data_IF_418934848569
#
_entry.id   IF_418934848569
#
_cell.length_a   1.000
_cell.length_b   1.000
_cell.length_c   1.000
_cell.angle_alpha   90.00
_cell.angle_beta   90.00
_cell.angle_gamma   90.00
#
_symmetry.space_group_name_H-M   'P 1'
#
loop_
_entity.id
_entity.type
_entity.pdbx_description
1 polymer ?
2 non-polymer ?
3 non-polymer ?
4 water ?
#
# COMPACT_ATOMS: atom_id res chain seq x y z
N UNK A 10 1.17 -4.27 17.25
CA UNK A 10 -0.24 -3.92 17.39
C UNK A 10 -0.40 -2.42 17.64
N UNK A 11 0.73 -1.75 17.81
CA UNK A 11 0.73 -0.30 18.06
C UNK A 11 0.51 0.49 16.77
N UNK A 12 -0.56 1.27 16.75
CA UNK A 12 -0.91 2.09 15.60
C UNK A 12 0.11 3.21 15.37
N UNK A 13 0.27 3.61 14.11
CA UNK A 13 1.11 4.75 13.77
C UNK A 13 0.29 6.00 13.53
N UNK A 14 0.82 7.14 13.95
CA UNK A 14 0.11 8.41 13.80
C UNK A 14 0.69 9.26 12.69
N UNK A 15 -0.11 9.51 11.66
CA UNK A 15 0.32 10.36 10.56
C UNK A 15 -0.32 11.74 10.70
N UNK A 16 0.50 12.76 10.94
CA UNK A 16 -0.04 14.11 11.07
C UNK A 16 -0.15 14.75 9.70
N UNK A 17 -1.39 14.95 9.26
CA UNK A 17 -1.64 15.43 7.91
C UNK A 17 -1.18 16.87 7.70
N UNK A 18 -0.92 17.56 8.80
CA UNK A 18 -0.40 18.93 8.75
C UNK A 18 1.08 18.93 8.38
N UNK A 19 1.71 17.77 8.49
CA UNK A 19 3.13 17.64 8.19
C UNK A 19 3.38 17.65 6.69
N UNK A 20 4.60 18.02 6.32
CA UNK A 20 4.99 18.16 4.92
C UNK A 20 4.95 16.82 4.19
N UNK A 21 5.64 15.83 4.73
CA UNK A 21 5.63 14.49 4.17
C UNK A 21 5.36 13.45 5.25
N UNK A 22 4.43 12.54 4.95
CA UNK A 22 4.21 11.41 5.82
C UNK A 22 4.48 10.13 5.08
N UNK A 23 5.39 9.33 5.62
CA UNK A 23 5.75 8.09 4.98
C UNK A 23 5.97 7.04 6.05
N UNK A 24 5.72 5.79 5.67
CA UNK A 24 5.93 4.65 6.55
C UNK A 24 6.77 3.64 5.79
N UNK A 25 7.87 3.20 6.39
CA UNK A 25 8.71 2.23 5.70
C UNK A 25 8.55 0.83 6.31
N UNK A 26 8.80 -0.17 5.47
CA UNK A 26 8.69 -1.56 5.86
C UNK A 26 9.95 -2.28 5.41
N UNK A 27 10.62 -2.96 6.33
CA UNK A 27 11.74 -3.82 5.97
C UNK A 27 11.28 -5.26 5.77
N UNK A 28 11.35 -5.74 4.53
CA UNK A 28 11.03 -7.13 4.24
C UNK A 28 12.32 -7.94 4.29
N UNK A 29 12.60 -8.56 5.44
CA UNK A 29 13.82 -9.33 5.62
C UNK A 29 13.58 -10.55 6.49
N UNK A 30 14.37 -11.59 6.26
CA UNK A 30 14.24 -12.88 6.97
C UNK A 30 12.79 -13.38 7.02
N UNK A 31 12.13 -13.32 5.87
CA UNK A 31 10.75 -13.80 5.76
C UNK A 31 10.69 -15.11 5.00
N UNK A 32 9.55 -15.78 5.09
CA UNK A 32 9.35 -16.99 4.33
C UNK A 32 7.92 -16.95 3.85
N UNK A 33 7.63 -17.66 2.74
CA UNK A 33 6.30 -17.61 2.12
C UNK A 33 5.20 -17.88 3.14
N UNK A 34 4.14 -17.08 3.11
CA UNK A 34 3.06 -17.14 4.08
C UNK A 34 3.12 -16.11 5.20
N UNK A 35 4.30 -15.54 5.46
CA UNK A 35 4.44 -14.55 6.54
C UNK A 35 3.62 -13.30 6.23
N UNK A 36 3.07 -12.69 7.27
CA UNK A 36 2.30 -11.44 7.16
C UNK A 36 2.85 -10.37 8.08
N UNK A 37 2.75 -9.12 7.65
CA UNK A 37 3.11 -7.99 8.48
C UNK A 37 1.92 -7.03 8.49
N UNK A 38 1.55 -6.53 9.66
CA UNK A 38 0.36 -5.69 9.82
C UNK A 38 0.71 -4.37 10.50
N UNK A 39 0.10 -3.27 10.04
CA UNK A 39 0.25 -2.00 10.74
C UNK A 39 -1.00 -1.15 10.62
N UNK A 40 -1.38 -0.51 11.71
CA UNK A 40 -2.49 0.44 11.73
C UNK A 40 -1.99 1.88 11.67
N UNK A 41 -2.76 2.75 11.00
CA UNK A 41 -2.43 4.17 10.95
C UNK A 41 -3.66 5.00 11.27
N UNK A 42 -3.48 6.00 12.12
CA UNK A 42 -4.54 6.98 12.34
C UNK A 42 -4.06 8.35 11.88
N UNK A 43 -4.91 9.05 11.13
CA UNK A 43 -4.59 10.39 10.65
C UNK A 43 -4.89 11.43 11.70
N UNK A 44 -4.14 12.52 11.71
CA UNK A 44 -4.44 13.65 12.58
C UNK A 44 -4.37 14.94 11.78
N UNK A 45 -5.20 15.91 12.16
CA UNK A 45 -5.36 17.15 11.40
C UNK A 45 -5.52 18.37 12.29
N UNK A 48 -6.68 21.96 11.59
CA UNK A 48 -7.75 21.39 10.77
C UNK A 48 -7.75 21.96 9.35
N UNK A 49 -6.84 21.46 8.51
CA UNK A 49 -6.77 21.83 7.11
C UNK A 49 -7.94 21.27 6.31
N UNK A 50 -8.22 21.87 5.16
CA UNK A 50 -9.29 21.39 4.29
C UNK A 50 -8.80 20.26 3.39
N UNK A 51 -8.87 19.03 3.89
CA UNK A 51 -8.32 17.86 3.18
C UNK A 51 -9.40 17.07 2.46
N UNK A 52 -9.20 16.86 1.16
CA UNK A 52 -10.14 16.07 0.37
C UNK A 52 -9.74 14.60 0.32
N UNK A 53 -8.48 14.36 -0.09
CA UNK A 53 -7.96 12.99 -0.20
C UNK A 53 -6.66 12.84 0.58
N UNK A 54 -6.30 11.59 0.89
CA UNK A 54 -4.94 11.28 1.30
C UNK A 54 -4.46 10.20 0.33
N UNK A 55 -3.49 10.55 -0.51
CA UNK A 55 -3.12 9.70 -1.62
C UNK A 55 -1.91 8.88 -1.25
N UNK A 56 -2.07 7.56 -1.33
CA UNK A 56 -0.98 6.64 -1.02
C UNK A 56 -0.22 6.23 -2.27
N UNK A 57 1.11 6.17 -2.17
CA UNK A 57 1.88 5.55 -3.22
C UNK A 57 2.97 4.69 -2.59
N UNK A 58 3.57 3.83 -3.40
CA UNK A 58 4.62 2.92 -2.94
C UNK A 58 5.94 3.19 -3.68
N UNK A 59 7.04 3.19 -2.95
CA UNK A 59 8.38 3.14 -3.55
C UNK A 59 9.12 1.97 -2.93
N UNK A 60 10.19 1.51 -3.56
CA UNK A 60 11.00 0.44 -2.99
C UNK A 60 12.48 0.66 -3.29
N UNK A 61 13.34 -0.10 -2.63
CA UNK A 61 14.76 -0.04 -2.89
C UNK A 61 15.57 -0.89 -1.95
N UNK A 62 16.89 -0.83 -2.10
CA UNK A 62 17.84 -1.57 -1.28
C UNK A 62 17.59 -3.08 -1.31
N UNK A 63 17.21 -3.59 -2.46
CA UNK A 63 17.15 -5.04 -2.62
C UNK A 63 18.53 -5.64 -2.40
N UNK A 64 18.58 -6.75 -1.68
CA UNK A 64 19.82 -7.51 -1.52
C UNK A 64 19.48 -8.98 -1.68
N UNK A 65 20.35 -9.72 -2.38
CA UNK A 65 20.14 -11.14 -2.59
C UNK A 65 20.46 -11.95 -1.33
N UNK A 66 21.50 -11.53 -0.62
CA UNK A 66 21.97 -12.22 0.59
C UNK A 66 22.13 -13.73 0.42
N UNK A 67 22.71 -14.14 -0.70
CA UNK A 67 22.99 -15.55 -0.92
C UNK A 67 21.86 -16.36 -1.54
N UNK A 68 20.70 -15.74 -1.72
CA UNK A 68 19.61 -16.42 -2.39
C UNK A 68 19.87 -16.40 -3.88
N UNK A 69 19.27 -17.32 -4.63
CA UNK A 69 19.62 -17.42 -6.04
C UNK A 69 18.99 -16.29 -6.85
N UNK A 70 17.86 -15.79 -6.40
CA UNK A 70 17.24 -14.65 -7.08
C UNK A 70 18.05 -13.36 -6.90
N UNK A 71 18.34 -12.68 -8.00
CA UNK A 71 19.05 -11.41 -7.91
C UNK A 71 18.25 -10.25 -8.53
N UNK A 72 17.00 -10.55 -8.91
CA UNK A 72 16.08 -9.55 -9.45
C UNK A 72 15.25 -8.85 -8.35
N UNK A 73 15.45 -7.53 -8.18
CA UNK A 73 14.66 -6.78 -7.19
C UNK A 73 13.16 -6.90 -7.41
N UNK A 74 12.76 -6.81 -8.67
CA UNK A 74 11.36 -6.78 -9.04
C UNK A 74 10.68 -8.13 -8.87
N UNK A 75 11.43 -9.21 -9.13
CA UNK A 75 10.84 -10.54 -8.98
C UNK A 75 10.55 -10.80 -7.51
N UNK A 76 11.43 -10.33 -6.64
CA UNK A 76 11.21 -10.49 -5.20
C UNK A 76 10.03 -9.64 -4.76
N UNK A 77 10.02 -8.39 -5.21
CA UNK A 77 8.89 -7.52 -4.92
C UNK A 77 7.55 -8.15 -5.32
N UNK A 78 7.55 -8.80 -6.49
CA UNK A 78 6.36 -9.47 -7.01
C UNK A 78 5.86 -10.64 -6.16
N UNK A 79 6.61 -11.02 -5.14
CA UNK A 79 6.19 -12.10 -4.25
C UNK A 79 5.24 -11.60 -3.15
N UNK A 80 5.04 -10.29 -3.07
CA UNK A 80 4.26 -9.70 -1.98
C UNK A 80 2.96 -9.04 -2.44
N UNK A 81 2.00 -9.02 -1.53
CA UNK A 81 0.66 -8.47 -1.75
C UNK A 81 0.30 -7.56 -0.60
N UNK A 82 -0.52 -6.55 -0.86
CA UNK A 82 -0.94 -5.68 0.22
C UNK A 82 -2.46 -5.62 0.24
N UNK A 83 -3.01 -5.74 1.43
CA UNK A 83 -4.43 -5.46 1.66
C UNK A 83 -4.50 -4.20 2.49
N UNK A 84 -5.28 -3.24 2.02
CA UNK A 84 -5.45 -1.99 2.74
C UNK A 84 -6.93 -1.76 2.98
N UNK A 85 -7.31 -1.55 4.24
CA UNK A 85 -8.70 -1.25 4.52
C UNK A 85 -8.84 -0.08 5.49
N UNK A 86 -10.05 0.49 5.55
CA UNK A 86 -10.33 1.54 6.51
C UNK A 86 -11.43 1.08 7.44
N UNK A 87 -11.36 1.53 8.69
CA UNK A 87 -12.30 1.10 9.70
C UNK A 87 -13.10 2.30 10.18
N UNK A 88 -14.41 2.23 10.04
CA UNK A 88 -15.29 3.28 10.55
C UNK A 88 -15.47 3.20 12.05
N UNK A 96 -18.28 -1.86 10.19
CA UNK A 96 -17.77 -2.67 9.08
C UNK A 96 -16.42 -2.18 8.57
N UNK A 97 -15.64 -3.08 7.96
CA UNK A 97 -14.38 -2.69 7.36
C UNK A 97 -14.56 -2.47 5.85
N UNK A 98 -13.99 -1.38 5.35
CA UNK A 98 -14.05 -1.09 3.94
C UNK A 98 -12.75 -1.53 3.26
N UNK A 99 -12.83 -2.50 2.37
CA UNK A 99 -11.63 -3.00 1.70
C UNK A 99 -11.30 -2.17 0.47
N UNK A 100 -10.20 -1.43 0.55
CA UNK A 100 -9.79 -0.65 -0.61
C UNK A 100 -8.94 -1.50 -1.56
N UNK A 101 -7.78 -1.95 -1.09
CA UNK A 101 -6.94 -2.86 -1.86
C UNK A 101 -7.06 -4.25 -1.25
N UNK A 102 -7.26 -5.27 -2.07
CA UNK A 102 -7.37 -6.65 -1.59
C UNK A 102 -6.28 -7.49 -2.25
N UNK A 103 -5.27 -7.86 -1.47
CA UNK A 103 -4.16 -8.68 -1.99
C UNK A 103 -3.57 -8.12 -3.30
N UNK A 104 -3.39 -6.80 -3.35
CA UNK A 104 -2.80 -6.19 -4.56
C UNK A 104 -1.32 -6.51 -4.65
N UNK A 105 -0.88 -6.92 -5.84
CA UNK A 105 0.54 -7.27 -6.03
C UNK A 105 1.42 -6.02 -5.91
N UNK A 106 2.50 -6.11 -5.14
CA UNK A 106 3.28 -4.92 -4.83
C UNK A 106 3.98 -4.35 -6.08
N UNK A 107 4.36 -5.22 -7.01
CA UNK A 107 4.95 -4.72 -8.25
C UNK A 107 3.93 -3.91 -9.04
N UNK A 108 2.70 -4.43 -9.15
CA UNK A 108 1.63 -3.72 -9.86
C UNK A 108 1.36 -2.38 -9.19
N UNK A 109 1.31 -2.38 -7.85
CA UNK A 109 1.04 -1.15 -7.10
C UNK A 109 2.18 -0.13 -7.26
N UNK A 110 3.42 -0.61 -7.30
CA UNK A 110 4.56 0.29 -7.56
C UNK A 110 4.43 0.94 -8.92
N UNK A 111 4.27 0.14 -9.97
CA UNK A 111 4.23 0.69 -11.31
C UNK A 111 3.04 1.64 -11.50
N UNK A 112 1.90 1.28 -10.96
CA UNK A 112 0.74 2.18 -11.03
C UNK A 112 0.97 3.47 -10.24
N UNK A 113 1.39 3.36 -8.99
CA UNK A 113 1.38 4.54 -8.10
C UNK A 113 2.63 5.39 -8.22
N UNK A 114 3.72 4.79 -8.70
CA UNK A 114 4.95 5.55 -8.90
C UNK A 114 5.12 6.05 -10.33
N UNK A 115 4.64 5.27 -11.31
CA UNK A 115 4.88 5.61 -12.72
C UNK A 115 3.61 5.95 -13.49
N UNK A 116 2.46 5.78 -12.86
CA UNK A 116 1.15 5.85 -13.54
C UNK A 116 1.13 4.97 -14.80
N UNK A 117 1.75 3.80 -14.70
CA UNK A 117 1.78 2.81 -15.77
C UNK A 117 0.39 2.24 -16.02
N UNK A 118 -0.10 2.36 -17.25
CA UNK A 118 -1.48 2.00 -17.56
C UNK A 118 -1.78 0.51 -17.46
N UNK A 119 -0.85 -0.31 -17.93
CA UNK A 119 -1.01 -1.76 -17.88
C UNK A 119 -1.04 -2.25 -16.43
N UNK A 120 -0.16 -1.69 -15.62
CA UNK A 120 -0.18 -1.99 -14.19
C UNK A 120 -1.48 -1.54 -13.55
N UNK A 121 -1.97 -0.36 -13.92
CA UNK A 121 -3.22 0.15 -13.36
C UNK A 121 -4.35 -0.81 -13.67
N UNK A 122 -4.33 -1.39 -14.87
CA UNK A 122 -5.38 -2.30 -15.28
C UNK A 122 -5.43 -3.55 -14.39
N UNK A 123 -4.25 -3.98 -13.93
CA UNK A 123 -4.17 -5.14 -13.05
C UNK A 123 -4.82 -4.86 -11.69
N UNK A 124 -4.61 -3.65 -11.18
CA UNK A 124 -5.20 -3.23 -9.92
C UNK A 124 -6.70 -2.95 -10.13
N UNK A 125 -7.05 -2.42 -11.31
CA UNK A 125 -8.44 -2.06 -11.60
C UNK A 125 -9.35 -3.28 -11.72
N UNK A 126 -8.74 -4.46 -11.81
CA UNK A 126 -9.49 -5.70 -11.79
C UNK A 126 -10.31 -5.78 -10.51
N UNK A 127 -9.72 -5.33 -9.42
CA UNK A 127 -10.30 -5.50 -8.08
C UNK A 127 -10.81 -4.19 -7.46
N UNK A 128 -10.11 -3.09 -7.69
CA UNK A 128 -10.39 -1.89 -6.91
C UNK A 128 -11.65 -1.16 -7.40
N UNK A 129 -12.37 -0.59 -6.44
CA UNK A 129 -13.43 0.36 -6.74
C UNK A 129 -12.77 1.64 -7.25
N UNK A 130 -13.05 2.03 -8.50
CA UNK A 130 -12.40 3.23 -9.05
C UNK A 130 -12.67 4.53 -8.26
N UNK A 131 -13.64 4.53 -7.35
CA UNK A 131 -13.83 5.70 -6.48
C UNK A 131 -12.58 5.99 -5.63
N UNK A 132 -11.73 4.97 -5.40
CA UNK A 132 -10.48 5.16 -4.63
C UNK A 132 -9.24 5.47 -5.49
N UNK A 133 -9.39 5.43 -6.80
CA UNK A 133 -8.27 5.62 -7.69
C UNK A 133 -8.17 7.08 -8.11
N UNK A 134 -7.01 7.68 -7.88
CA UNK A 134 -6.73 9.05 -8.33
C UNK A 134 -6.17 9.01 -9.74
N UNK A 135 -6.47 10.03 -10.54
CA UNK A 135 -5.99 10.09 -11.92
C UNK A 135 -4.47 9.90 -12.03
N UNK A 136 -3.76 10.27 -10.97
CA UNK A 136 -2.31 10.19 -10.95
C UNK A 136 -1.79 8.77 -10.79
N UNK A 137 -2.68 7.83 -10.49
CA UNK A 137 -2.29 6.46 -10.21
C UNK A 137 -2.16 6.15 -8.72
N UNK A 138 -2.20 7.17 -7.88
CA UNK A 138 -2.15 6.97 -6.43
C UNK A 138 -3.51 6.51 -5.92
N UNK A 139 -3.54 5.89 -4.74
CA UNK A 139 -4.78 5.39 -4.15
C UNK A 139 -5.23 6.24 -2.98
N UNK A 140 -6.50 6.66 -3.01
CA UNK A 140 -7.05 7.44 -1.91
C UNK A 140 -7.41 6.54 -0.74
N UNK A 141 -6.85 6.81 0.44
CA UNK A 141 -7.16 6.00 1.60
C UNK A 141 -7.86 6.79 2.71
N UNK A 142 -8.37 7.98 2.37
CA UNK A 142 -9.10 8.81 3.31
C UNK A 142 -10.60 8.58 3.18
N UNK A 143 -11.19 7.92 4.17
CA UNK A 143 -12.63 7.68 4.17
C UNK A 143 -13.24 8.15 5.49
N UNK A 144 -14.53 8.45 5.44
CA UNK A 144 -15.32 8.77 6.63
C UNK A 144 -16.50 7.82 6.63
N UNK A 145 -16.49 6.86 7.56
CA UNK A 145 -17.48 5.78 7.58
C UNK A 145 -17.54 5.03 6.25
N UNK A 146 -16.38 4.79 5.65
CA UNK A 146 -16.30 3.99 4.45
C UNK A 146 -16.56 4.74 3.14
N UNK A 147 -16.89 6.02 3.25
CA UNK A 147 -17.13 6.86 2.08
C UNK A 147 -16.01 7.90 1.93
N UNK A 148 -15.65 8.19 0.69
CA UNK A 148 -14.64 9.21 0.44
C UNK A 148 -15.26 10.57 0.75
N UNK A 149 -14.42 11.53 1.10
CA UNK A 149 -14.90 12.87 1.44
C UNK A 149 -15.75 13.48 0.32
N UNK A 150 -15.36 13.31 -0.97
CA UNK A 150 -16.24 14.00 -1.92
C UNK A 150 -17.61 13.35 -2.11
N UNK A 151 -17.87 12.18 -1.50
CA UNK A 151 -19.21 11.60 -1.55
C UNK A 151 -20.20 12.38 -0.66
N UNK A 152 -19.68 13.18 0.27
CA UNK A 152 -20.51 13.96 1.18
C UNK A 152 -20.90 15.31 0.57
N UNK A 153 -22.01 15.85 1.06
CA UNK A 153 -22.57 17.08 0.53
C UNK A 153 -21.97 18.28 1.24
N UNK A 154 -20.70 18.57 0.93
CA UNK A 154 -19.99 19.62 1.61
C UNK A 154 -19.27 19.09 2.84
N UNK A 155 -18.49 19.96 3.48
CA UNK A 155 -17.80 19.62 4.71
C UNK A 155 -18.43 20.42 5.84
N UNK A 156 -18.65 19.77 6.99
CA UNK A 156 -19.09 20.50 8.19
C UNK A 156 -18.13 21.64 8.55
N UNK A 157 -18.52 22.53 9.46
CA UNK A 157 -17.64 23.61 9.91
C UNK A 157 -16.32 23.03 10.44
N UNK A 158 -16.39 21.91 11.15
CA UNK A 158 -15.21 21.16 11.57
C UNK A 158 -15.17 19.81 10.85
N UNK A 159 -14.18 19.62 9.96
CA UNK A 159 -14.04 18.40 9.17
C UNK A 159 -13.95 17.15 10.05
N UNK A 160 -14.71 16.12 9.72
CA UNK A 160 -14.71 14.87 10.49
C UNK A 160 -13.37 14.15 10.33
N UNK A 161 -12.88 13.57 11.42
CA UNK A 161 -11.68 12.76 11.38
C UNK A 161 -11.85 11.59 10.41
N UNK A 162 -10.79 11.28 9.68
CA UNK A 162 -10.79 10.17 8.75
C UNK A 162 -10.73 8.83 9.48
N UNK A 163 -11.26 7.79 8.83
CA UNK A 163 -11.23 6.43 9.36
C UNK A 163 -9.79 5.97 9.61
N UNK A 164 -9.62 5.08 10.58
CA UNK A 164 -8.36 4.39 10.80
C UNK A 164 -8.01 3.52 9.59
N UNK A 165 -6.72 3.47 9.24
CA UNK A 165 -6.27 2.66 8.11
C UNK A 165 -5.54 1.42 8.63
N UNK A 166 -5.85 0.26 8.05
CA UNK A 166 -5.15 -0.98 8.44
C UNK A 166 -4.48 -1.60 7.24
N UNK A 167 -3.18 -1.89 7.36
CA UNK A 167 -2.43 -2.43 6.25
C UNK A 167 -1.88 -3.81 6.57
N UNK A 168 -2.00 -4.72 5.62
CA UNK A 168 -1.45 -6.05 5.79
C UNK A 168 -0.64 -6.42 4.56
N UNK A 169 0.64 -6.71 4.79
CA UNK A 169 1.51 -7.15 3.73
C UNK A 169 1.81 -8.62 3.92
N UNK A 170 1.64 -9.42 2.87
CA UNK A 170 1.94 -10.83 3.00
C UNK A 170 2.88 -11.33 1.89
N UNK A 171 3.71 -12.28 2.25
CA UNK A 171 4.59 -13.01 1.32
C UNK A 171 3.67 -14.08 0.75
N UNK A 172 3.29 -14.00 -0.53
CA UNK A 172 2.40 -15.02 -1.07
C UNK A 172 3.05 -16.41 -1.05
N UNK A 173 2.25 -17.44 -0.74
CA UNK A 173 2.74 -18.82 -0.58
C UNK A 173 2.31 -19.69 -1.74
N UNK A 174 3.17 -19.85 -2.75
CA UNK A 174 2.83 -20.59 -3.96
C UNK A 174 2.65 -22.09 -3.72
N UNK A 175 3.56 -22.67 -2.94
CA UNK A 175 3.59 -24.11 -2.66
C UNK A 175 3.89 -24.96 -3.89
N UNK A 176 4.43 -24.33 -4.93
CA UNK A 176 4.82 -25.02 -6.16
C UNK A 176 6.16 -25.76 -6.00
N UNK A 177 6.21 -27.00 -6.46
CA UNK A 177 7.46 -27.76 -6.51
C UNK A 177 7.93 -27.90 -7.96
N UNK A 178 9.21 -28.17 -8.17
CA UNK A 178 9.71 -28.35 -9.53
C UNK A 178 9.94 -29.81 -9.83
N UNK A 179 10.59 -30.08 -10.96
CA UNK A 179 10.86 -31.45 -11.39
C UNK A 179 11.70 -32.18 -10.36
N UNK A 180 12.56 -31.43 -9.66
CA UNK A 180 13.43 -32.01 -8.65
C UNK A 180 12.72 -32.19 -7.30
N UNK A 181 11.51 -31.65 -7.18
CA UNK A 181 10.71 -31.81 -5.98
C UNK A 181 10.98 -30.73 -4.95
N UNK A 182 11.70 -29.71 -5.37
CA UNK A 182 12.09 -28.61 -4.50
C UNK A 182 11.08 -27.47 -4.61
N UNK A 183 10.90 -26.72 -3.53
CA UNK A 183 9.97 -25.59 -3.55
C UNK A 183 10.59 -24.48 -4.39
N UNK A 184 9.91 -24.11 -5.47
CA UNK A 184 10.46 -23.14 -6.42
C UNK A 184 10.70 -21.76 -5.80
N UNK A 185 9.82 -21.33 -4.89
CA UNK A 185 9.97 -20.03 -4.26
C UNK A 185 11.19 -19.93 -3.36
N UNK A 186 11.92 -21.05 -3.18
CA UNK A 186 13.16 -20.98 -2.41
C UNK A 186 14.24 -20.17 -3.13
N UNK A 187 13.99 -19.85 -4.39
CA UNK A 187 14.92 -18.95 -5.10
C UNK A 187 15.05 -17.59 -4.39
N UNK A 188 14.02 -17.23 -3.62
CA UNK A 188 13.98 -15.95 -2.90
C UNK A 188 14.51 -16.05 -1.48
N UNK A 189 14.87 -17.25 -1.04
CA UNK A 189 15.37 -17.44 0.32
C UNK A 189 16.56 -16.55 0.63
N UNK A 190 16.46 -15.75 1.69
CA UNK A 190 17.56 -14.84 2.01
C UNK A 190 17.38 -13.42 1.48
N UNK A 191 16.61 -13.25 0.40
CA UNK A 191 16.38 -11.92 -0.20
C UNK A 191 15.83 -10.90 0.80
N UNK A 192 16.21 -9.64 0.67
CA UNK A 192 15.59 -8.58 1.45
C UNK A 192 15.32 -7.38 0.55
N UNK A 193 14.36 -6.57 0.96
CA UNK A 193 14.03 -5.36 0.21
C UNK A 193 13.34 -4.38 1.16
N UNK A 194 13.42 -3.08 0.86
CA UNK A 194 12.76 -2.06 1.69
C UNK A 194 11.62 -1.39 0.93
N UNK A 195 10.51 -1.17 1.60
CA UNK A 195 9.36 -0.45 1.01
C UNK A 195 9.18 0.88 1.68
N UNK A 196 8.64 1.85 0.96
CA UNK A 196 8.19 3.08 1.61
C UNK A 196 6.82 3.45 1.04
N UNK A 197 5.85 3.57 1.94
CA UNK A 197 4.53 4.05 1.53
C UNK A 197 4.45 5.53 1.86
N UNK A 198 4.09 6.35 0.87
CA UNK A 198 3.92 7.78 1.10
C UNK A 198 2.43 8.09 1.20
N UNK A 199 2.08 9.09 2.01
CA UNK A 199 0.70 9.54 2.12
C UNK A 199 0.65 11.04 1.90
N UNK A 200 -0.06 11.46 0.85
CA UNK A 200 -0.11 12.85 0.46
C UNK A 200 -1.52 13.42 0.61
N UNK A 201 -1.70 14.40 1.52
CA UNK A 201 -2.98 15.08 1.66
C UNK A 201 -3.21 16.07 0.52
N UNK A 202 -4.44 16.13 0.01
CA UNK A 202 -4.73 17.05 -1.07
C UNK A 202 -5.81 18.05 -0.67
N UNK A 203 -5.78 19.22 -1.31
CA UNK A 203 -6.85 20.20 -1.18
C UNK A 203 -8.03 19.77 -2.01
N UNK A 204 -9.15 20.46 -1.87
CA UNK A 204 -10.32 20.07 -2.61
C UNK A 204 -10.19 20.30 -4.12
N UNK A 205 -9.21 21.12 -4.53
CA UNK A 205 -8.92 21.22 -5.96
C UNK A 205 -7.96 20.11 -6.45
N UNK A 206 -7.56 19.24 -5.53
CA UNK A 206 -6.74 18.10 -5.89
C UNK A 206 -5.23 18.30 -5.81
N UNK A 207 -4.80 19.51 -5.49
CA UNK A 207 -3.37 19.80 -5.34
C UNK A 207 -2.87 19.40 -3.94
N UNK A 208 -1.59 19.06 -3.84
CA UNK A 208 -0.96 18.81 -2.54
C UNK A 208 -1.10 20.00 -1.59
N UNK A 209 -1.36 19.74 -0.31
CA UNK A 209 -1.56 20.85 0.63
C UNK A 209 -0.27 21.62 0.85
X LIG B 1 8.56 -2.28 10.62
X LIG B 1 8.20 -0.95 10.99
X LIG B 1 9.72 -2.21 9.63
X LIG B 1 9.50 -3.19 8.62
X LIG C 1 23.72 -8.98 -3.60
X LIG C 1 22.47 -8.30 -3.80
X LIG C 1 24.23 -8.63 -2.22
X LIG C 1 23.51 -9.47 -1.30
X LIG D 1 4.17 -2.68 8.52
X LIG D 1 4.00 -1.32 8.09
X LIG D 1 5.25 -2.72 9.58
X LIG D 1 5.53 -1.38 10.03
X LIG E 1 7.02 -26.66 4.86
X LIG E 1 7.17 -27.32 6.15
X LIG E 1 6.96 -27.66 3.80
X LIG E 1 5.79 -25.87 4.87
X LIG E 1 8.17 -25.78 4.65
#
# INVERSE_FOLDING_TARGET
NDIKSKDATFASGTLDLSAKENSASVNLSNLKPGDKLTKDFQFENNGSLAIKEVLMALNYGDFKANGGSNTSPEDFLSQFEVTLLTVGKEGGNGYPKNIILDDANLKDLYLMSAKNDAAAAEKIKKQIDPKFLNASGKVNVATIDGKTAPEYDGVPKTPTDFDQVQMEIQFKDDKTKDEKGLMVQNKYQGNSIKLQFSFEATQWNGLTIK
EDO C1 O1 C2 O2
EDO C1 O1 C2 O2
EDO C1 O1 C2 O2
SO4 S O1 O2 O3 O4
#
